data_IF_597292825098
#
_entry.id   IF_597292825098
#
_cell.length_a   1.000
_cell.length_b   1.000
_cell.length_c   1.000
_cell.angle_alpha   90.00
_cell.angle_beta   90.00
_cell.angle_gamma   90.00
#
_symmetry.space_group_name_H-M   'P 1'
#
loop_
_entity.id
_entity.type
_entity.pdbx_description
1 polymer ?
#
# COMPACT_ATOMS: atom_id res chain seq x y z
N UNK A 1 -5.86 -5.18 -11.85
CA UNK A 1 -6.39 -3.47 -10.94
C UNK A 1 -5.94 -3.67 -9.57
N UNK A 2 -5.67 -4.39 -8.94
CA UNK A 2 -5.67 -4.45 -7.41
C UNK A 2 -4.01 -4.64 -7.22
N UNK A 3 -3.21 -5.28 -7.92
CA UNK A 3 -1.82 -4.90 -7.91
C UNK A 3 -1.37 -3.54 -8.45
N UNK A 4 -1.56 -3.12 -9.08
CA UNK A 4 -1.48 -1.67 -9.71
C UNK A 4 -2.10 -0.44 -8.52
N UNK A 5 -3.01 -0.79 -7.40
CA UNK A 5 -3.52 -0.10 -6.55
C UNK A 5 -2.57 0.07 -5.14
N UNK A 6 -1.64 -1.53 -5.00
CA UNK A 6 -0.54 -1.49 -4.08
C UNK A 6 0.44 -0.94 -4.59
N UNK A 7 0.90 -1.32 -5.87
CA UNK A 7 1.80 -0.08 -5.96
C UNK A 7 1.91 1.39 -5.88
N UNK A 8 0.76 1.86 -6.46
CA UNK A 8 0.21 3.31 -6.06
C UNK A 8 -0.07 3.44 -4.93
N UNK A 9 -0.45 2.19 -3.75
CA UNK A 9 0.05 2.51 -2.25
C UNK A 9 1.34 2.43 -1.73
N UNK A 10 2.37 1.84 -2.22
CA UNK A 10 3.78 1.33 -1.64
C UNK A 10 3.53 0.25 -1.27
N UNK A 11 2.33 -0.31 -1.72
CA UNK A 11 2.21 -1.89 -0.79
C UNK A 11 3.19 -2.89 -1.67
N UNK A 12 3.53 -2.70 -2.87
CA UNK A 12 4.89 -3.58 -3.80
C UNK A 12 5.51 -4.44 -3.38
N UNK A 13 6.31 -3.11 -1.74
CA UNK A 13 7.89 -3.59 -1.07
C UNK A 13 7.09 -4.85 0.03
N UNK A 14 6.11 -5.01 -0.08
CA UNK A 14 5.77 -5.89 1.23
C UNK A 14 5.74 -7.60 0.85
N UNK A 15 6.51 -8.09 1.53
CA UNK A 15 6.63 -9.73 1.08
C UNK A 15 5.19 -11.02 0.51
N UNK A 16 4.20 -9.88 0.62
CA UNK A 16 2.96 -10.73 0.36
C UNK A 16 2.41 -10.39 -0.64
N UNK A 17 3.44 -9.25 -1.58
CA UNK A 17 2.86 -8.81 -2.47
C UNK A 17 3.63 -9.96 -3.74
N UNK A 18 3.14 -10.14 -4.59
CA UNK A 18 1.06 -10.06 -5.44
C UNK A 18 0.84 -11.00 -4.93
N UNK A 19 0.93 -11.64 -4.19
CA UNK A 19 0.17 -12.99 -4.22
C UNK A 19 -1.28 -13.29 -2.90
N UNK A 20 -0.78 -12.45 -2.03
CA UNK A 20 -1.86 -12.06 -0.55
C UNK A 20 -2.53 -11.07 -0.63
N UNK A 21 -2.26 -10.03 -1.99
CA UNK A 21 -3.11 -8.89 -2.33
C UNK A 21 -4.29 -9.18 -2.89
N UNK A 22 -5.65 -8.95 -1.97
CA UNK A 22 -6.75 -9.51 -2.08
C UNK A 22 -7.60 -10.22 -2.17
N UNK A 23 -6.48 -11.77 -2.04
CA UNK A 23 -6.96 -13.03 -1.23
C UNK A 23 -8.05 -13.12 -0.01
N UNK A 24 -8.21 -11.95 0.74
CA UNK A 24 -9.01 -12.42 1.63
C UNK A 24 -10.06 -10.58 1.81
N UNK A 25 -10.01 -9.71 0.52
CA UNK A 25 -10.89 -8.96 0.48
C UNK A 25 -12.46 -8.80 -0.63
N UNK A 26 -13.13 -8.75 0.12
CA UNK A 26 -14.86 -8.14 -0.27
C UNK A 26 -14.39 -7.61 -1.33
N UNK A 27 -15.61 -7.44 -2.59
CA UNK A 27 -15.22 -6.67 -3.65
C UNK A 27 -15.37 -4.97 -2.93
N UNK A 28 -16.49 -4.86 -1.79
CA UNK A 28 -16.41 -3.43 -1.32
C UNK A 28 -14.77 -3.11 -0.77
N UNK A 29 -14.10 -3.79 -0.43
CA UNK A 29 -12.93 -3.66 0.36
C UNK A 29 -12.15 -3.27 -0.57
N UNK A 30 -11.98 -4.72 -2.05
CA UNK A 30 -11.34 -3.99 -2.87
C UNK A 30 -10.86 -2.38 -3.60
N UNK A 31 -12.65 -2.65 -4.11
CA UNK A 31 -12.91 -0.88 -4.32
C UNK A 31 -12.45 0.15 -3.33
N UNK A 32 -12.86 -0.20 -2.05
CA UNK A 32 -12.01 0.95 -1.25
C UNK A 32 -10.97 1.31 -1.15
N UNK A 33 -9.48 0.09 -1.27
CA UNK A 33 -8.63 -0.01 -1.47
C UNK A 33 -7.89 0.75 -2.60
N UNK A 34 -8.73 0.06 -3.57
CA UNK A 34 -8.70 1.29 -5.02
C UNK A 34 -8.51 2.63 -4.84
N UNK A 35 -9.53 3.07 -4.36
CA UNK A 35 -9.80 4.45 -4.44
C UNK A 35 -9.00 5.29 -3.41
N UNK A 36 -8.64 4.73 -2.36
CA UNK A 36 -7.65 4.63 -1.27
C UNK A 36 -6.25 4.97 -2.15
N UNK A 37 -5.80 4.28 -2.96
CA UNK A 37 -4.51 3.81 -3.05
C UNK A 37 -4.23 5.62 -4.31
N UNK A 38 -5.01 4.70 -4.94
CA UNK A 38 -5.47 6.77 -5.96
C UNK A 38 -5.44 7.84 -5.69
N UNK A 39 -6.44 8.22 -4.25
CA UNK A 39 -6.36 9.36 -3.75
C UNK A 39 -5.11 9.92 -3.09
N UNK A 40 -3.99 8.94 -2.74
CA UNK A 40 -3.00 9.03 -1.61
C UNK A 40 -2.01 9.22 -2.40
N UNK A 41 -1.85 8.60 -3.36
CA UNK A 41 -0.70 9.07 -4.64
C UNK A 41 -1.05 10.01 -5.27
N UNK A 42 -2.31 10.73 -5.71
CA UNK A 42 -2.37 12.20 -6.33
C UNK A 42 -2.18 12.93 -5.32
N UNK A 43 -2.58 12.69 -3.91
CA UNK A 43 -2.02 13.88 -2.92
C UNK A 43 -0.72 13.90 -2.85
N UNK A 44 0.04 12.97 -2.70
CA UNK A 44 1.41 12.87 -3.07
C UNK A 44 2.05 13.56 -4.20
N UNK A 45 1.84 13.72 -5.16
CA UNK A 45 2.09 14.09 -6.52
C UNK A 45 2.03 15.54 -6.43
N UNK A 46 0.41 15.89 -6.07
CA UNK A 46 0.64 17.53 -5.70
C UNK A 46 1.68 17.83 -4.44
N UNK A 47 1.70 17.42 -3.32
CA UNK A 47 2.39 17.77 -2.38
C UNK A 47 3.81 18.09 -3.16
N UNK A 48 4.54 17.32 -3.56
CA UNK A 48 5.97 16.84 -4.43
C UNK A 48 6.11 17.95 -5.67
N UNK A 49 4.96 18.36 -6.28
CA UNK A 49 5.23 19.64 -7.10
C UNK A 49 4.58 20.40 -6.13
N UNK A 50 4.47 21.17 -5.72
CA UNK A 50 4.58 22.36 -4.72
C UNK A 50 5.41 22.16 -3.53
N UNK A 51 6.37 21.65 -3.41
CA UNK A 51 7.88 20.98 -3.06
C UNK A 51 8.91 21.77 -3.75
N UNK A 52 8.55 21.78 -5.19
CA UNK A 52 9.76 22.38 -6.09
C UNK A 52 10.51 20.67 -6.70
N UNK A 53 9.46 19.13 -6.58
CA UNK A 53 10.41 17.93 -7.03
C UNK A 53 10.01 18.27 -8.78
N UNK A 54 11.02 17.59 -9.19
CA UNK A 54 10.83 17.49 -11.26
C UNK A 54 9.09 16.95 -11.46
N UNK A 55 8.63 17.74 -12.36
CA UNK A 55 7.17 16.67 -12.40
C UNK A 55 7.79 15.13 -13.23
N UNK A 56 8.67 15.31 -14.11
CA UNK A 56 8.98 14.24 -14.28
C UNK A 56 9.26 12.98 -13.62
N UNK A 57 9.53 13.27 -11.93
CA UNK A 57 9.65 11.72 -11.30
C UNK A 57 8.37 11.27 -10.56
N UNK A 58 8.60 10.39 -10.79
CA UNK A 58 7.13 9.41 -10.43
C UNK A 58 7.93 9.28 -8.91
N UNK A 59 6.85 9.83 -7.96
CA UNK A 59 6.40 10.12 -6.38
C UNK A 59 6.70 8.44 -6.04
N UNK A 60 7.46 8.37 -5.06
CA UNK A 60 7.33 6.72 -4.96
C UNK A 60 7.00 6.65 -3.44
N UNK A 61 5.75 5.75 -3.29
CA UNK A 61 4.79 5.89 -1.96
C UNK A 61 5.38 4.85 -1.33
N UNK A 62 5.76 4.77 0.39
CA UNK A 62 5.87 4.34 1.03
C UNK A 62 4.73 3.56 1.56
N UNK A 63 4.51 2.35 2.02
CA UNK A 63 3.76 1.88 2.89
C UNK A 63 2.84 1.88 3.97
N UNK A 64 1.85 2.23 3.95
CA UNK A 64 0.86 3.13 4.89
C UNK A 64 1.31 1.77 6.53
N UNK A 65 1.46 0.55 5.92
CA UNK A 65 1.38 -0.53 7.01
C UNK A 65 2.99 -1.17 6.83
N UNK A 66 3.71 -0.70 8.03
CA UNK A 66 4.50 -1.84 8.51
C UNK A 66 3.89 -2.57 8.78
N UNK A 67 4.03 -3.98 8.41
CA UNK A 67 4.01 -4.88 8.72
C UNK A 67 3.92 -5.35 10.36
N UNK A 68 3.60 -4.86 11.25
CA UNK A 68 4.09 -5.46 12.52
C UNK A 68 3.93 -6.87 12.63
N UNK A 69 4.73 -7.71 12.62
CA UNK A 69 4.50 -8.81 12.41
C UNK A 69 3.01 -9.59 13.95
N UNK A 70 2.22 -9.84 13.61
CA UNK A 70 0.97 -10.34 14.71
C UNK A 70 2.11 -11.14 15.57
N UNK A 71 2.45 -10.55 16.42
CA UNK A 71 3.27 -11.33 17.82
C UNK A 71 2.17 -13.09 17.91
N UNK A 72 2.54 -13.98 17.20
CA UNK A 72 2.13 -15.10 17.87
C UNK A 72 2.26 -14.90 19.41
N UNK A 73 0.84 -15.42 19.83
CA UNK A 73 1.28 -15.61 21.82
C UNK A 73 2.30 -16.78 21.31
N UNK A 74 3.21 -16.82 22.23
CA UNK A 74 3.83 -17.75 22.98
C UNK A 74 3.35 -18.98 23.75
N UNK A 75 3.36 -19.81 22.87
CA UNK A 75 2.92 -21.18 23.46
C UNK A 75 3.94 -21.98 23.96
N UNK A 76 4.50 -21.17 25.30
CA UNK A 76 5.15 -22.40 26.22
C UNK A 76 4.27 -23.61 26.76
N UNK A 77 4.69 -24.94 26.40
CA UNK A 77 4.81 -26.25 27.45
C UNK A 77 5.48 -26.98 27.65
N UNK A 78 5.56 -27.53 28.42
CA UNK A 78 6.81 -28.05 28.98
C UNK A 78 7.52 -29.26 28.25
#
# INVERSE_FOLDING_TARGET
MLQLAAVLKGDNVLSSYPSEIGKQMTVKEGTAYMEDAVRRFFQAGVYAKKMGVDEEQIVQMKPSLTTRRSSKPAYEHP
#
